data_IF_752938403998
#
_entry.id   IF_752938403998
#
_cell.length_a   1.000
_cell.length_b   1.000
_cell.length_c   1.000
_cell.angle_alpha   90.00
_cell.angle_beta   90.00
_cell.angle_gamma   90.00
#
_symmetry.space_group_name_H-M   'P 1'
#
loop_
_entity.id
_entity.type
_entity.pdbx_description
1 polymer ?
#
# COMPACT_ATOMS: atom_id res chain seq x y z
N UNK A 1 9.95 -18.23 -11.09
CA UNK A 1 8.54 -17.38 -11.68
C UNK A 1 7.69 -17.82 -10.73
N UNK A 2 6.78 -17.11 -9.31
CA UNK A 2 5.72 -17.48 -8.91
C UNK A 2 4.64 -17.49 -9.41
N UNK A 3 3.94 -19.08 -8.87
CA UNK A 3 2.79 -19.87 -9.48
C UNK A 3 1.55 -19.30 -8.62
N UNK A 4 0.57 -18.43 -9.70
CA UNK A 4 -0.25 -17.83 -9.28
C UNK A 4 -1.99 -18.76 -9.47
N UNK A 5 -2.59 -18.94 -8.95
CA UNK A 5 -3.83 -19.82 -8.95
C UNK A 5 -4.68 -18.53 -9.21
N UNK A 6 -5.75 -18.52 -10.03
CA UNK A 6 -6.41 -17.40 -10.23
C UNK A 6 -7.69 -18.36 -10.33
N UNK A 7 -8.97 -18.19 -10.13
CA UNK A 7 -10.54 -17.97 -10.32
C UNK A 7 -10.63 -17.99 -11.81
N UNK A 8 -11.78 -18.20 -13.17
CA UNK A 8 -12.04 -18.22 -14.12
C UNK A 8 -13.16 -16.97 -14.14
N UNK A 9 -12.46 -15.96 -13.30
CA UNK A 9 -13.54 -14.41 -13.26
C UNK A 9 -12.86 -13.48 -14.81
N UNK A 10 -14.09 -13.32 -15.41
CA UNK A 10 -13.62 -12.04 -16.44
C UNK A 10 -12.66 -10.75 -15.89
N UNK A 11 -13.17 -10.70 -15.20
CA UNK A 11 -12.40 -9.06 -14.44
C UNK A 11 -11.27 -9.64 -14.11
N UNK A 12 -10.70 -10.20 -12.98
CA UNK A 12 -9.25 -10.99 -12.45
C UNK A 12 -8.77 -11.11 -13.65
N UNK A 13 -9.31 -12.07 -15.18
CA UNK A 13 -8.17 -12.76 -16.20
C UNK A 13 -7.64 -11.18 -16.87
N UNK A 14 -8.62 -10.30 -17.07
CA UNK A 14 -8.25 -8.86 -17.52
C UNK A 14 -7.09 -7.96 -16.86
N UNK A 15 -7.32 -7.99 -15.32
CA UNK A 15 -6.54 -7.37 -14.84
C UNK A 15 -4.85 -8.05 -14.68
N UNK A 16 -4.54 -9.69 -14.73
CA UNK A 16 -3.38 -10.22 -14.87
C UNK A 16 -2.88 -10.25 -16.03
N UNK A 17 -4.08 -10.09 -17.09
CA UNK A 17 -3.23 -9.91 -18.76
C UNK A 17 -2.74 -7.80 -18.62
N UNK A 18 -3.02 -7.17 -18.14
CA UNK A 18 -2.79 -5.88 -17.86
C UNK A 18 -1.60 -5.45 -17.84
N UNK A 19 -0.22 -4.58 -18.19
CA UNK A 19 0.45 -3.99 -18.54
C UNK A 19 0.82 -3.92 -16.59
N UNK A 20 0.90 -3.88 -15.32
CA UNK A 20 1.15 -4.01 -14.18
C UNK A 20 1.92 -5.48 -13.84
N UNK A 21 0.90 -6.36 -14.20
CA UNK A 21 1.22 -7.65 -13.84
C UNK A 21 2.54 -8.48 -15.05
N UNK A 22 2.32 -8.08 -16.19
CA UNK A 22 3.55 -8.54 -16.86
C UNK A 22 4.86 -8.07 -15.90
N UNK A 23 5.33 -7.30 -15.60
CA UNK A 23 6.27 -7.15 -14.97
C UNK A 23 6.58 -8.11 -13.41
N UNK A 24 5.92 -8.67 -13.15
CA UNK A 24 5.84 -9.57 -12.18
C UNK A 24 6.41 -11.13 -12.53
N UNK A 25 6.40 -11.47 -13.70
CA UNK A 25 7.09 -12.67 -14.32
C UNK A 25 6.04 -14.17 -13.29
N UNK A 26 5.17 -13.75 -13.67
CA UNK A 26 3.76 -15.11 -12.78
C UNK A 26 3.23 -15.79 -13.65
N UNK A 27 3.75 -17.15 -13.05
CA UNK A 27 3.00 -18.02 -13.83
C UNK A 27 1.29 -17.93 -13.76
N UNK A 28 0.73 -17.93 -14.28
CA UNK A 28 -1.09 -17.78 -14.07
C UNK A 28 -1.88 -19.51 -14.19
N UNK A 29 -2.59 -19.97 -13.42
CA UNK A 29 -2.99 -21.37 -13.43
C UNK A 29 -4.28 -20.70 -13.56
N UNK A 30 -5.46 -20.90 -14.27
CA UNK A 30 -7.16 -21.09 -13.92
C UNK A 30 -7.80 -21.79 -13.39
N UNK A 31 -8.57 -21.54 -12.45
CA UNK A 31 -9.68 -22.97 -12.21
C UNK A 31 -10.55 -21.85 -12.76
N UNK A 32 -11.56 -23.18 -13.43
CA UNK A 32 -12.82 -22.87 -13.40
C UNK A 32 -13.75 -22.68 -12.66
N UNK A 33 -13.78 -23.70 -11.80
CA UNK A 33 -14.38 -24.01 -10.66
C UNK A 33 -13.57 -24.07 -9.27
N UNK A 34 -14.56 -24.47 -8.03
CA UNK A 34 -14.10 -24.59 -6.27
C UNK A 34 -13.64 -26.45 -7.06
N UNK A 35 -14.00 -26.74 -7.74
CA UNK A 35 -13.16 -28.40 -7.63
C UNK A 35 -11.70 -28.58 -8.07
N UNK A 36 -11.80 -27.70 -9.25
CA UNK A 36 -10.59 -27.60 -10.11
C UNK A 36 -9.43 -26.86 -9.29
N UNK A 37 -9.82 -25.48 -8.33
CA UNK A 37 -9.09 -24.99 -7.70
C UNK A 37 -8.73 -26.00 -6.82
N UNK A 38 -9.58 -26.84 -5.65
CA UNK A 38 -9.30 -27.54 -4.68
C UNK A 38 -8.26 -29.07 -5.33
N UNK A 39 -8.45 -29.07 -6.78
CA UNK A 39 -7.40 -30.47 -7.44
C UNK A 39 -6.10 -29.36 -7.38
N UNK A 40 -6.02 -28.19 -7.76
CA UNK A 40 -4.60 -27.49 -7.71
C UNK A 40 -4.01 -27.59 -6.87
N UNK A 41 -5.09 -27.18 -5.56
CA UNK A 41 -4.67 -27.11 -3.61
C UNK A 41 -3.80 -28.32 -3.13
N UNK A 42 -4.35 -29.28 -4.12
CA UNK A 42 -3.52 -30.60 -3.19
C UNK A 42 -2.42 -31.26 -4.31
N UNK A 43 -2.33 -30.28 -5.88
CA UNK A 43 -1.20 -30.87 -7.00
C UNK A 43 -0.10 -30.07 -6.94
N UNK A 44 0.16 -28.45 -6.38
CA UNK A 44 1.03 -27.83 -6.70
C UNK A 44 1.03 -26.69 -5.65
N UNK A 45 2.39 -26.31 -5.37
CA UNK A 45 2.80 -25.18 -4.76
C UNK A 45 2.50 -23.80 -5.21
N UNK A 46 1.53 -22.85 -5.05
CA UNK A 46 1.14 -21.47 -5.51
C UNK A 46 2.01 -20.65 -4.22
N UNK A 47 2.55 -19.39 -4.63
CA UNK A 47 2.61 -18.40 -3.87
C UNK A 47 1.58 -17.91 -3.27
N UNK A 48 0.63 -17.30 -4.66
CA UNK A 48 -0.86 -16.98 -4.31
C UNK A 48 -1.71 -17.22 -4.84
N UNK A 49 -3.23 -17.83 -4.45
CA UNK A 49 -4.29 -18.04 -4.98
C UNK A 49 -5.37 -16.91 -4.84
N UNK A 50 -5.69 -16.26 -5.72
CA UNK A 50 -6.59 -15.22 -6.07
C UNK A 50 -7.87 -15.83 -6.49
N UNK A 51 -9.19 -15.87 -5.45
CA UNK A 51 -9.81 -16.58 -5.99
C UNK A 51 -11.20 -15.72 -5.33
N UNK A 52 -12.35 -15.86 -6.36
CA UNK A 52 -13.50 -15.34 -6.57
C UNK A 52 -14.57 -16.30 -5.52
N UNK A 53 -14.95 -15.17 -4.57
CA UNK A 53 -16.17 -15.94 -3.34
C UNK A 53 -17.57 -16.87 -4.23
N UNK A 54 -17.70 -16.11 -4.94
CA UNK A 54 -18.95 -17.20 -5.96
C UNK A 54 -18.68 -17.97 -6.73
N UNK A 55 -17.60 -18.65 -6.56
CA UNK A 55 -16.80 -19.87 -7.50
C UNK A 55 -18.39 -21.09 -7.42
N UNK A 56 -18.73 -21.81 -7.96
CA UNK A 56 -19.08 -22.73 -8.67
C UNK A 56 -18.46 -23.94 -8.41
N UNK A 57 -19.83 -24.55 -7.50
CA UNK A 57 -19.67 -26.05 -6.61
C UNK A 57 -18.79 -25.49 -5.24
N UNK A 58 -17.81 -25.89 -4.69
CA UNK A 58 -17.06 -25.53 -3.37
C UNK A 58 -16.80 -23.83 -3.62
N UNK A 59 -17.47 -22.99 -2.74
CA UNK A 59 -16.99 -21.65 -2.81
C UNK A 59 -15.60 -21.10 -2.57
N UNK A 60 -15.07 -19.58 -3.07
CA UNK A 60 -13.85 -19.37 -2.58
C UNK A 60 -13.60 -19.68 -1.27
N UNK A 61 -14.46 -19.60 -0.30
CA UNK A 61 -14.53 -19.45 1.30
C UNK A 61 -13.70 -21.32 1.81
N UNK A 62 -14.39 -21.98 0.89
CA UNK A 62 -14.38 -23.50 0.95
C UNK A 62 -13.17 -23.85 0.81
N UNK A 63 -12.60 -23.52 -1.22
CA UNK A 63 -11.29 -23.34 -1.22
C UNK A 63 -10.06 -22.68 -0.27
N UNK A 64 -10.33 -21.37 0.30
CA UNK A 64 -9.59 -20.66 0.98
C UNK A 64 -9.32 -21.56 2.19
N UNK A 65 -10.12 -22.51 2.88
CA UNK A 65 -9.94 -23.11 4.18
C UNK A 65 -9.19 -24.39 4.04
N UNK A 66 -9.47 -24.79 2.72
CA UNK A 66 -8.69 -26.37 1.97
C UNK A 66 -6.79 -25.67 2.17
N UNK A 67 -6.53 -24.86 1.42
CA UNK A 67 -5.33 -23.93 1.34
C UNK A 67 -5.09 -23.76 2.50
N UNK A 68 -5.60 -23.23 3.58
CA UNK A 68 -4.90 -22.90 4.86
C UNK A 68 -4.77 -23.59 5.53
N UNK A 69 -5.06 -24.98 5.64
CA UNK A 69 -4.95 -26.47 6.49
C UNK A 69 -4.12 -27.13 5.83
N UNK A 70 -4.02 -27.17 4.28
CA UNK A 70 -3.47 -28.38 3.48
C UNK A 70 -2.05 -27.49 3.26
N UNK A 71 -2.01 -26.42 3.02
CA UNK A 71 -0.84 -25.58 2.32
C UNK A 71 -1.06 -24.10 3.48
N UNK A 72 -0.31 -23.90 4.35
CA UNK A 72 -0.46 -22.56 4.92
C UNK A 72 0.49 -21.80 4.35
N UNK A 73 1.17 -22.20 3.85
CA UNK A 73 2.24 -20.87 3.03
C UNK A 73 1.96 -20.05 1.50
N UNK A 74 0.77 -21.03 1.25
CA UNK A 74 -0.35 -20.71 -0.03
C UNK A 74 -0.71 -19.06 0.47
N UNK A 75 -0.23 -18.01 0.26
CA UNK A 75 -1.12 -16.63 0.20
C UNK A 75 -2.52 -16.98 0.02
N UNK A 76 -3.91 -16.66 -0.04
CA UNK A 76 -5.34 -16.50 -0.33
C UNK A 76 -5.91 -15.08 -0.39
N UNK A 77 -6.19 -14.56 -1.51
CA UNK A 77 -7.15 -13.22 -1.28
C UNK A 77 -8.45 -13.46 -2.07
N UNK A 78 -9.18 -13.15 -1.34
CA UNK A 78 -10.66 -13.47 -1.62
C UNK A 78 -11.06 -12.32 -2.55
N UNK A 79 -11.93 -12.52 -3.52
CA UNK A 79 -12.09 -11.49 -3.99
C UNK A 79 -13.71 -11.69 -4.00
N UNK A 80 -14.73 -10.38 -3.19
CA UNK A 80 -16.29 -10.69 -3.44
C UNK A 80 -16.62 -9.40 -4.10
N UNK A 81 -17.62 -10.49 -4.78
CA UNK A 81 -18.84 -8.99 -5.55
C UNK A 81 -19.42 -7.97 -5.17
N UNK A 82 -19.59 -8.00 -3.75
CA UNK A 82 -20.71 -7.36 -2.20
C UNK A 82 -19.03 -6.69 -1.04
N UNK A 83 -19.58 -5.85 -0.43
CA UNK A 83 -19.01 -5.75 0.64
C UNK A 83 -19.55 -6.54 1.50
N UNK A 84 -18.48 -6.67 2.47
CA UNK A 84 -18.83 -7.75 3.38
C UNK A 84 -19.43 -7.40 4.67
N UNK A 85 -20.75 -7.88 4.70
CA UNK A 85 -21.57 -7.67 5.66
C UNK A 85 -21.96 -9.02 6.07
N UNK A 86 -22.15 -8.75 7.46
CA UNK A 86 -23.18 -10.10 8.59
C UNK A 86 -22.47 -11.49 8.18
N UNK A 87 -22.92 -12.19 7.53
CA UNK A 87 -22.60 -13.55 7.20
C UNK A 87 -21.50 -13.51 6.07
N UNK A 88 -21.28 -12.87 5.56
CA UNK A 88 -19.56 -12.70 4.60
C UNK A 88 -18.94 -12.33 5.66
N UNK A 89 -18.46 -11.54 6.66
CA UNK A 89 -17.72 -11.11 7.70
C UNK A 89 -17.32 -12.75 8.35
N UNK A 90 -18.13 -13.49 8.76
CA UNK A 90 -18.27 -14.51 9.33
C UNK A 90 -16.96 -15.47 8.57
N UNK A 91 -17.48 -15.80 7.81
CA UNK A 91 -16.91 -16.70 6.41
C UNK A 91 -15.47 -16.18 5.97
N UNK A 92 -15.36 -14.78 5.53
CA UNK A 92 -14.20 -14.41 6.15
C UNK A 92 -13.21 -14.85 6.93
N UNK A 93 -13.74 -14.81 8.06
CA UNK A 93 -13.07 -14.84 9.64
C UNK A 93 -12.92 -16.12 9.66
N UNK A 94 -13.76 -17.38 9.03
CA UNK A 94 -13.81 -19.02 9.56
C UNK A 94 -12.47 -19.35 8.47
N UNK A 95 -12.59 -18.65 7.32
CA UNK A 95 -11.85 -19.32 6.21
C UNK A 95 -10.50 -19.14 5.84
N UNK A 96 -10.08 -18.06 6.96
CA UNK A 96 -8.26 -17.94 7.14
C UNK A 96 -7.52 -17.11 5.63
N UNK A 97 -8.44 -17.08 4.95
CA UNK A 97 -8.07 -15.71 3.87
C UNK A 97 -6.79 -15.03 4.41
N UNK A 98 -6.06 -14.44 3.62
CA UNK A 98 -4.66 -13.30 3.58
C UNK A 98 -5.18 -12.00 3.76
N UNK A 99 -5.85 -11.89 2.67
CA UNK A 99 -7.01 -10.41 1.94
C UNK A 99 -8.16 -10.81 1.59
N UNK A 100 -8.73 -9.73 1.59
CA UNK A 100 -10.13 -9.41 0.56
C UNK A 100 -10.12 -8.39 -0.24
N UNK A 101 -10.15 -8.56 -1.55
CA UNK A 101 -10.66 -7.59 -2.35
C UNK A 101 -12.29 -7.46 -2.72
N UNK A 102 -12.85 -6.38 -3.35
CA UNK A 102 -14.26 -5.86 -3.08
C UNK A 102 -14.29 -5.31 -4.72
N UNK A 103 -14.79 -6.20 -5.25
CA UNK A 103 -15.25 -5.76 -7.06
C UNK A 103 -16.04 -4.80 -7.24
N UNK A 104 -16.69 -4.08 -7.97
CA UNK A 104 -15.42 -4.03 -9.07
C UNK A 104 -13.66 -3.54 -8.26
N UNK A 105 -13.04 -3.66 -8.81
CA UNK A 105 -11.74 -3.12 -8.61
C UNK A 105 -10.53 -2.45 -9.61
N UNK A 106 -9.75 -1.88 -9.83
CA UNK A 106 -8.64 -1.54 -10.52
C UNK A 106 -7.98 -3.00 -10.79
N UNK A 107 -7.08 -2.55 -11.67
CA UNK A 107 -5.82 -3.44 -12.18
C UNK A 107 -4.40 -2.92 -11.28
N UNK A 108 -4.56 -1.80 -10.79
CA UNK A 108 -3.63 -0.72 -9.73
C UNK A 108 -4.15 -1.76 -8.47
N UNK A 109 -5.06 -1.73 -8.12
CA UNK A 109 -5.66 -2.43 -6.49
C UNK A 109 -5.58 -3.85 -6.63
N UNK A 110 -5.87 -4.60 -7.58
CA UNK A 110 -5.18 -5.97 -7.56
C UNK A 110 -3.80 -6.04 -7.31
N UNK A 111 -3.15 -5.32 -8.20
CA UNK A 111 -1.80 -5.73 -7.70
C UNK A 111 -0.81 -5.29 -6.47
N UNK A 112 -1.48 -4.03 -6.16
CA UNK A 112 -0.64 -4.19 -4.88
C UNK A 112 -1.47 -5.26 -3.82
N UNK A 113 -2.11 -5.96 -3.87
CA UNK A 113 -2.48 -6.54 -3.18
C UNK A 113 -1.53 -7.74 -3.71
N UNK A 114 -2.10 -8.12 -4.58
CA UNK A 114 -0.96 -9.73 -5.00
C UNK A 114 0.47 -9.56 -4.85
N UNK A 115 0.62 -8.06 -4.91
CA UNK A 115 2.54 -7.21 -4.62
C UNK A 115 2.79 -7.74 -3.28
N UNK A 116 1.90 -7.08 -2.36
CA UNK A 116 1.73 -7.06 -0.92
C UNK A 116 2.04 -8.71 -0.46
N UNK A 117 1.56 -10.10 -0.96
CA UNK A 117 1.38 -11.32 -0.62
C UNK A 117 2.53 -11.82 -1.04
N UNK A 118 3.22 -11.75 -2.31
CA UNK A 118 4.25 -12.08 -2.98
C UNK A 118 5.56 -10.81 -2.40
N UNK A 119 5.30 -10.27 -1.42
CA UNK A 119 6.80 -9.76 -0.96
C UNK A 119 7.27 -9.05 -1.96
N UNK A 120 6.57 -8.37 -2.84
CA UNK A 120 7.10 -7.68 -4.12
C UNK A 120 6.85 -6.12 -3.91
N UNK A 121 7.92 -5.48 -4.36
CA UNK A 121 7.72 -3.94 -4.40
C UNK A 121 6.37 -3.46 -5.21
N UNK A 122 5.63 -2.93 -4.35
CA UNK A 122 4.34 -2.17 -4.75
C UNK A 122 4.15 -1.47 -6.29
N UNK A 123 3.30 -0.85 -6.68
CA UNK A 123 3.23 0.34 -7.45
C UNK A 123 3.43 1.29 -6.65
N UNK A 124 4.75 1.50 -6.21
CA UNK A 124 5.22 2.98 -5.64
C UNK A 124 4.96 4.15 -6.36
N UNK A 125 4.09 5.28 -6.37
CA UNK A 125 4.35 6.39 -6.98
C UNK A 125 3.74 6.56 -8.50
N UNK A 126 3.20 7.71 -9.23
CA UNK A 126 3.18 7.54 -10.56
C UNK A 126 5.16 8.16 -10.42
N UNK A 127 5.34 7.24 -12.03
CA UNK A 127 6.92 7.64 -12.27
C UNK A 127 7.26 8.70 -12.34
N UNK A 128 8.12 9.40 -12.16
CA UNK A 128 8.87 10.34 -12.39
C UNK A 128 10.08 10.31 -13.09
N UNK A 129 10.69 11.28 -14.08
CA UNK A 129 12.26 11.28 -14.01
C UNK A 129 12.61 12.93 -13.98
N UNK A 130 13.66 12.65 -13.60
CA UNK A 130 14.34 14.46 -12.91
C UNK A 130 15.62 14.54 -13.66
N UNK A 131 15.99 15.53 -13.82
CA UNK A 131 16.89 16.62 -14.48
C UNK A 131 17.14 17.46 -13.22
N UNK A 132 18.77 17.53 -13.21
CA UNK A 132 19.23 19.03 -12.55
C UNK A 132 20.15 19.37 -13.32
N UNK A 133 20.01 20.86 -13.01
CA UNK A 133 20.17 21.79 -13.46
C UNK A 133 21.55 22.39 -13.00
N UNK A 134 22.85 22.69 -12.73
CA UNK A 134 23.37 23.41 -11.95
C UNK A 134 23.95 24.61 -12.33
N UNK A 135 23.78 25.67 -11.75
CA UNK A 135 24.01 27.31 -12.75
C UNK A 135 23.70 27.23 -14.24
N UNK A 136 23.10 26.40 -14.53
CA UNK A 136 22.57 26.81 -15.84
C UNK A 136 22.94 25.69 -16.65
N UNK A 137 24.09 24.10 -15.92
CA UNK A 137 24.64 22.97 -17.10
C UNK A 137 24.11 22.33 -16.27
N UNK A 138 22.71 21.41 -17.32
CA UNK A 138 22.13 20.52 -17.08
C UNK A 138 23.35 19.28 -16.66
N UNK A 139 23.02 18.45 -15.61
CA UNK A 139 23.87 17.13 -14.73
C UNK A 139 23.60 16.23 -14.41
N UNK A 140 23.95 14.72 -14.63
CA UNK A 140 23.21 13.88 -14.56
C UNK A 140 23.21 13.50 -12.98
N UNK A 141 22.17 13.31 -12.66
CA UNK A 141 21.68 13.17 -10.74
C UNK A 141 21.00 11.96 -10.71
N UNK A 142 20.27 11.43 -10.08
CA UNK A 142 19.30 10.73 -9.14
C UNK A 142 19.00 10.73 -8.02
N UNK A 143 17.83 10.62 -7.53
CA UNK A 143 16.83 11.11 -6.63
C UNK A 143 16.89 9.47 -5.90
N UNK A 144 17.25 10.25 -4.80
CA UNK A 144 17.33 8.82 -3.67
C UNK A 144 16.31 9.16 -2.98
N UNK A 145 15.81 10.57 -2.72
CA UNK A 145 14.61 10.34 -1.74
C UNK A 145 13.64 11.85 -2.27
N UNK A 146 12.68 12.14 -2.66
CA UNK A 146 11.75 13.50 -2.78
C UNK A 146 10.64 13.73 -1.97
N UNK A 147 10.33 14.99 -1.31
CA UNK A 147 9.52 15.77 -0.67
C UNK A 147 8.91 16.92 -0.89
N UNK A 148 7.62 17.04 -0.39
CA UNK A 148 7.26 18.31 -0.92
C UNK A 148 7.93 19.70 -0.51
N UNK A 149 9.09 19.35 0.19
CA UNK A 149 10.33 20.78 0.33
C UNK A 149 11.94 20.50 0.00
N UNK A 150 11.93 19.46 -0.89
CA UNK A 150 13.08 19.85 -1.17
C UNK A 150 13.10 18.13 -1.44
N UNK A 151 14.88 17.76 -2.13
CA UNK A 151 14.85 16.22 -2.41
C UNK A 151 16.76 15.98 -2.11
N UNK A 152 16.92 15.10 -1.26
CA UNK A 152 18.32 14.10 -1.62
C UNK A 152 18.78 13.52 -3.08
N UNK A 153 19.43 14.70 -3.25
CA UNK A 153 20.18 14.01 -4.93
C UNK A 153 21.46 13.54 -4.77
N UNK A 154 22.17 12.30 -5.68
CA UNK A 154 22.91 12.10 -6.16
C UNK A 154 23.76 12.65 -7.01
N UNK A 155 24.52 13.50 -7.50
CA UNK A 155 25.10 14.20 -8.06
C UNK A 155 25.91 13.81 -8.78
N UNK A 156 26.36 13.89 -10.27
CA UNK A 156 27.86 13.54 -10.76
C UNK A 156 28.55 14.98 -11.12
N UNK A 157 29.37 14.96 -10.14
CA UNK A 157 30.98 15.78 -9.55
C UNK A 157 30.18 17.16 -8.40
N UNK A 158 31.46 17.84 -8.66
CA UNK A 158 31.26 17.98 -7.38
C UNK A 158 30.13 19.37 -6.65
N UNK A 159 29.65 19.50 -5.64
CA UNK A 159 28.69 20.24 -5.79
C UNK A 159 28.73 21.37 -3.84
N UNK A 160 28.65 22.26 -3.96
CA UNK A 160 28.75 22.97 -2.40
C UNK A 160 27.11 23.39 -2.05
N UNK A 161 28.11 23.48 -0.66
CA UNK A 161 26.68 23.84 0.19
C UNK A 161 26.03 25.64 -0.39
N UNK A 162 25.15 25.67 -0.45
CA UNK A 162 24.31 27.25 -0.35
C UNK A 162 24.42 27.32 -2.14
N UNK A 163 24.93 26.36 -3.11
CA UNK A 163 24.50 26.05 -4.20
C UNK A 163 23.53 26.45 -5.03
N UNK A 164 23.09 26.96 -5.79
CA UNK A 164 21.47 26.86 -6.31
C UNK A 164 21.62 25.80 -7.68
N UNK A 165 20.39 25.42 -7.81
CA UNK A 165 19.79 24.29 -8.69
C UNK A 165 18.50 24.41 -9.15
N UNK A 166 18.18 23.74 -10.21
CA UNK A 166 17.09 23.90 -10.65
C UNK A 166 16.95 22.16 -10.93
N UNK A 167 15.71 21.77 -10.42
CA UNK A 167 15.38 19.85 -10.33
C UNK A 167 13.80 20.04 -11.39
N UNK A 168 14.23 19.63 -12.16
CA UNK A 168 13.50 19.61 -13.24
C UNK A 168 12.18 18.05 -13.83
N UNK A 169 11.12 17.98 -12.53
CA UNK A 169 10.74 16.69 -12.70
C UNK A 169 9.53 16.50 -13.83
N UNK A 170 9.20 15.83 -14.35
CA UNK A 170 8.87 15.20 -15.72
C UNK A 170 8.22 14.21 -15.49
N UNK A 171 6.47 13.97 -15.15
CA UNK A 171 6.01 12.75 -14.75
C UNK A 171 5.55 12.03 -16.28
N UNK A 172 5.73 10.82 -15.17
CA UNK A 172 5.72 9.63 -16.65
C UNK A 172 4.21 8.86 -16.32
N UNK A 173 3.20 9.68 -17.23
CA UNK A 173 1.87 9.18 -17.46
C UNK A 173 1.59 7.50 -17.76
N UNK A 174 0.70 7.59 -17.11
CA UNK A 174 0.49 5.34 -17.50
C UNK A 174 0.67 5.08 -18.90
N UNK A 175 0.58 4.27 -19.34
CA UNK A 175 1.40 3.86 -20.45
C UNK A 175 -0.17 4.19 -21.82
N UNK A 176 -1.49 4.08 -20.96
CA UNK A 176 -3.16 4.35 -21.34
C UNK A 176 -3.26 5.83 -21.80
N UNK A 177 -2.42 6.89 -21.39
CA UNK A 177 -2.39 8.41 -21.50
C UNK A 177 -1.52 9.01 -22.16
N UNK A 178 -0.44 8.31 -22.79
CA UNK A 178 0.49 8.66 -23.83
C UNK A 178 1.43 9.52 -23.23
N UNK A 179 2.78 9.35 -23.23
CA UNK A 179 4.01 9.90 -23.02
C UNK A 179 3.92 10.38 -21.74
N UNK A 180 5.27 11.34 -21.93
CA UNK A 180 5.51 12.05 -20.76
C UNK A 180 4.59 13.19 -20.31
N UNK A 181 4.18 13.66 -19.00
CA UNK A 181 3.51 14.52 -18.74
C UNK A 181 4.10 16.07 -18.75
N UNK A 182 3.72 17.02 -18.44
CA UNK A 182 4.04 18.37 -18.64
C UNK A 182 5.90 18.37 -17.79
N UNK A 183 6.72 18.99 -18.15
CA UNK A 183 8.20 19.18 -16.79
C UNK A 183 7.48 20.42 -15.88
N UNK A 184 8.05 20.29 -14.71
CA UNK A 184 7.97 20.75 -14.01
C UNK A 184 9.37 21.36 -13.33
N UNK A 185 9.90 22.78 -13.40
CA UNK A 185 11.48 23.52 -13.00
C UNK A 185 10.78 23.81 -11.75
N UNK A 186 11.32 23.44 -10.56
CA UNK A 186 11.85 23.52 -9.25
C UNK A 186 12.94 24.38 -8.79
N UNK A 187 13.45 25.30 -8.32
CA UNK A 187 14.45 26.16 -7.95
C UNK A 187 14.57 25.70 -6.30
N UNK A 188 16.34 25.27 -6.27
CA UNK A 188 16.25 25.14 -4.99
C UNK A 188 17.52 25.24 -4.37
N UNK A 189 17.56 25.03 -2.97
CA UNK A 189 19.68 25.43 -2.76
C UNK A 189 19.84 24.46 -1.98
N UNK A 190 21.15 24.04 -1.99
CA UNK A 190 22.23 22.88 -1.16
C UNK A 190 22.13 23.15 -0.36
N UNK A 191 21.85 22.67 1.18
CA UNK A 191 21.67 23.07 2.12
C UNK A 191 22.65 22.29 2.70
N UNK A 192 23.14 21.11 2.24
CA UNK A 192 24.28 20.44 2.77
C UNK A 192 24.50 19.49 1.74
N UNK A 193 25.80 19.14 1.47
CA UNK A 193 26.68 18.33 0.59
C UNK A 193 27.71 17.31 1.32
N UNK A 194 27.85 16.60 0.93
CA UNK A 194 29.14 15.25 0.85
C UNK A 194 29.29 14.44 -0.26
N UNK A 195 30.50 14.64 -0.37
CA UNK A 195 30.93 13.62 -1.09
C UNK A 195 31.13 12.08 -1.40
N UNK A 196 31.40 11.25 -2.23
CA UNK A 196 31.18 9.92 -2.00
C UNK A 196 31.79 9.40 -3.18
N UNK A 197 32.06 7.99 -3.35
CA UNK A 197 32.60 7.59 -4.34
C UNK A 197 31.63 7.61 -6.20
N UNK A 198 30.92 7.69 -5.75
CA UNK A 198 29.87 7.71 -6.92
C UNK A 198 29.41 8.95 -6.99
N UNK A 199 29.73 9.90 -6.39
CA UNK A 199 29.54 11.85 -7.18
C UNK A 199 29.32 12.73 -5.35
N UNK A 200 28.68 13.43 -5.59
CA UNK A 200 28.30 13.87 -4.59
C UNK A 200 26.79 13.64 -4.32
N UNK A 201 26.58 13.17 -2.81
CA UNK A 201 25.43 13.97 -2.11
C UNK A 201 24.88 14.68 -1.76
N UNK A 202 23.72 15.35 -2.17
CA UNK A 202 23.10 16.56 -1.58
C UNK A 202 21.76 16.77 -1.28
N UNK A 203 21.57 17.33 -0.07
CA UNK A 203 20.43 17.77 0.08
C UNK A 203 19.93 19.13 -0.30
N UNK A 204 18.86 19.09 -1.08
CA UNK A 204 17.87 20.34 -1.76
C UNK A 204 17.04 20.76 -0.97
N UNK A 205 17.28 22.14 -0.65
CA UNK A 205 15.75 22.70 0.13
C UNK A 205 15.16 23.37 -1.15
N UNK A 206 14.21 23.05 -1.73
CA UNK A 206 13.12 23.73 -2.51
C UNK A 206 12.58 25.24 -2.07
N UNK A 207 13.11 26.42 -2.99
CA UNK A 207 12.82 27.76 -3.16
C UNK A 207 11.11 28.15 -3.06
N UNK A 208 10.84 29.31 -3.36
CA UNK A 208 8.94 29.45 -3.49
C UNK A 208 8.86 28.18 -4.42
N UNK A 209 7.45 27.43 -3.76
CA UNK A 209 6.82 27.03 -4.84
C UNK A 209 5.42 27.47 -5.50
N UNK A 210 5.05 27.40 -6.87
CA UNK A 210 3.85 27.93 -7.11
C UNK A 210 2.78 26.55 -6.96
N UNK A 211 1.67 26.83 -7.16
CA UNK A 211 0.66 25.93 -7.08
C UNK A 211 0.44 24.50 -8.04
N UNK A 212 0.94 25.10 -9.08
CA UNK A 212 0.94 23.60 -10.06
C UNK A 212 2.42 22.48 -9.23
N UNK A 213 3.29 23.40 -8.74
CA UNK A 213 5.02 22.54 -8.21
C UNK A 213 4.79 21.87 -7.02
N UNK A 214 3.51 22.46 -6.00
CA UNK A 214 3.10 22.14 -4.21
C UNK A 214 1.92 20.52 -5.39
N UNK A 215 1.50 21.03 -5.73
CA UNK A 215 0.35 20.13 -6.19
C UNK A 215 1.21 18.67 -6.66
N UNK A 216 1.80 18.68 -8.08
CA UNK A 216 2.48 17.71 -8.52
C UNK A 216 3.79 17.15 -7.54
N UNK A 217 4.15 17.64 -6.33
CA UNK A 217 5.33 17.32 -5.62
C UNK A 217 4.42 16.34 -4.66
N UNK A 218 3.48 17.09 -3.85
CA UNK A 218 2.19 16.15 -2.91
C UNK A 218 1.67 14.78 -3.83
N UNK A 219 1.16 14.89 -5.16
CA UNK A 219 1.04 13.74 -5.77
C UNK A 219 1.91 12.56 -5.99
N UNK A 220 3.39 13.31 -5.92
CA UNK A 220 4.31 12.73 -6.44
C UNK A 220 4.53 11.63 -4.92
N UNK A 221 4.92 12.18 -3.82
CA UNK A 221 5.19 11.89 -2.40
C UNK A 221 4.77 12.01 -1.76
N UNK A 222 3.22 11.81 -1.48
CA UNK A 222 2.37 12.29 -0.45
C UNK A 222 1.30 11.26 -0.68
N UNK A 223 0.88 11.32 -1.60
CA UNK A 223 -0.14 10.32 -2.21
C UNK A 223 -0.85 10.29 -3.50
N UNK A 224 -1.55 9.32 -3.95
CA UNK A 224 -1.93 9.08 -5.33
C UNK A 224 -3.12 8.77 -5.09
N UNK A 225 -3.98 9.37 -6.62
CA UNK A 225 -5.63 8.83 -6.51
C UNK A 225 -5.86 8.12 -7.66
N UNK A 226 -6.88 7.44 -7.43
CA UNK A 226 -7.16 6.35 -8.10
C UNK A 226 -8.63 6.42 -7.99
N UNK A 227 -9.49 6.79 -9.31
CA UNK A 227 -10.79 6.85 -9.25
C UNK A 227 -11.47 5.69 -9.70
N UNK A 228 -12.94 5.21 -9.82
CA UNK A 228 -13.31 4.04 -10.42
C UNK A 228 -14.84 4.69 -9.74
N UNK A 229 -15.56 5.00 -11.30
CA UNK A 229 -16.86 5.10 -11.47
C UNK A 229 -17.53 5.56 -9.67
N UNK A 230 -17.72 4.98 -8.65
CA UNK A 230 -18.38 5.83 -7.38
C UNK A 230 -16.99 5.54 -5.94
N UNK A 231 -16.16 5.07 -6.61
CA UNK A 231 -15.19 4.96 -5.55
C UNK A 231 -13.72 5.78 -5.76
N UNK A 232 -13.98 6.52 -5.00
CA UNK A 232 -12.13 7.11 -4.82
C UNK A 232 -10.88 6.22 -3.87
N UNK A 233 -9.84 5.69 -4.51
CA UNK A 233 -9.17 5.11 -3.42
C UNK A 233 -7.70 5.91 -3.44
N UNK A 234 -7.53 6.22 -2.39
CA UNK A 234 -6.28 7.21 -2.05
C UNK A 234 -5.23 6.29 -1.03
N UNK A 235 -3.94 6.22 -1.75
CA UNK A 235 -2.90 5.62 -1.60
C UNK A 235 -1.83 6.68 -0.88
N UNK A 236 -2.08 6.51 0.64
CA UNK A 236 -1.12 7.55 1.57
C UNK A 236 0.75 7.24 1.41
N UNK A 237 0.92 8.06 1.57
CA UNK A 237 2.77 7.37 1.31
C UNK A 237 3.39 8.44 2.51
N UNK A 238 4.64 7.77 2.70
CA UNK A 238 5.81 8.69 3.33
C UNK A 238 5.37 9.01 5.13
N UNK A 239 5.95 10.06 5.00
CA UNK A 239 5.51 10.62 6.75
C UNK A 239 4.95 11.30 7.05
N UNK A 240 3.68 11.02 8.29
CA UNK A 240 3.01 12.29 8.44
C UNK A 240 3.60 12.75 9.65
N UNK A 241 4.04 14.23 9.20
CA UNK A 241 4.43 15.37 9.50
C UNK A 241 3.40 16.61 9.28
N UNK A 242 4.27 17.67 10.11
CA UNK A 242 3.66 19.20 9.36
C UNK A 242 3.62 19.39 8.11
N UNK A 243 4.52 19.21 7.63
CA UNK A 243 5.14 18.54 5.88
C UNK A 243 3.64 18.36 5.16
N UNK A 244 2.42 17.62 6.05
CA UNK A 244 1.79 16.87 5.17
C UNK A 244 0.73 17.20 4.90
N UNK A 245 0.31 17.55 3.51
CA UNK A 245 -0.97 18.13 3.14
C UNK A 245 -1.98 18.40 2.88
N UNK A 246 -2.59 17.17 3.76
CA UNK A 246 -4.30 16.73 3.45
C UNK A 246 -5.35 17.33 3.29
N UNK A 247 -4.75 18.69 3.55
CA UNK A 247 -5.96 19.75 3.34
C UNK A 247 -6.17 19.63 1.04
N UNK A 248 -4.98 19.74 0.53
CA UNK A 248 -4.99 19.46 -0.66
C UNK A 248 -5.86 18.28 -1.39
N UNK A 249 -5.97 17.16 -0.55
CA UNK A 249 -7.23 16.12 -0.69
C UNK A 249 -8.50 16.04 -0.67
N UNK A 250 -9.06 17.07 -0.10
CA UNK A 250 -10.55 17.26 0.39
C UNK A 250 -11.13 17.89 -1.11
N UNK A 251 -10.87 18.32 -1.96
CA UNK A 251 -10.95 18.40 -3.13
C UNK A 251 -11.12 17.62 -4.16
N UNK A 252 -10.13 16.48 -4.09
CA UNK A 252 -10.39 15.28 -4.67
C UNK A 252 -10.77 14.18 -4.24
N UNK A 253 -11.52 13.74 -2.89
CA UNK A 253 -12.47 13.00 -2.68
C UNK A 253 -13.80 13.33 -2.87
N UNK A 254 -14.42 12.49 -3.77
CA UNK A 254 -15.88 12.34 -3.50
C UNK A 254 -16.26 11.33 -3.27
N UNK A 255 -17.79 11.18 -2.95
CA UNK A 255 -18.59 9.10 -2.38
C UNK A 255 -17.87 8.58 -1.25
N UNK A 256 -17.36 7.58 -1.29
CA UNK A 256 -17.02 6.38 -0.78
C UNK A 256 -15.25 6.54 -1.20
N UNK A 257 -14.47 6.41 0.22
CA UNK A 257 -12.84 6.73 0.01
C UNK A 257 -12.29 5.30 0.60
N UNK A 258 -11.77 5.40 0.25
CA UNK A 258 -10.21 3.51 0.48
C UNK A 258 -9.19 4.06 0.74
N UNK A 259 -8.76 4.32 1.57
CA UNK A 259 -7.23 4.87 2.02
C UNK A 259 -6.06 3.74 2.36
N UNK A 260 -5.59 3.90 1.49
CA UNK A 260 -5.00 3.02 1.34
C UNK A 260 -3.28 3.20 2.21
N UNK A 261 -3.04 2.63 3.28
CA UNK A 261 -2.21 2.83 3.77
C UNK A 261 -0.79 2.31 4.70
N UNK A 262 -0.32 1.16 2.97
CA UNK A 262 0.63 0.25 3.55
C UNK A 262 2.13 1.37 3.77
N UNK A 263 2.32 2.19 2.55
CA UNK A 263 3.06 3.05 2.43
C UNK A 263 3.89 4.07 3.50
N UNK A 264 2.64 4.68 4.45
CA UNK A 264 2.70 4.99 5.58
C UNK A 264 3.42 4.98 6.54
N UNK A 265 5.44 5.64 6.73
CA UNK A 265 6.50 5.12 7.19
C UNK A 265 6.56 5.58 8.47
N UNK A 266 6.34 6.01 8.42
CA UNK A 266 5.83 7.47 10.54
C UNK A 266 5.20 7.92 9.83
N UNK A 267 4.57 8.58 11.85
CA UNK A 267 3.32 9.71 12.05
C UNK A 267 3.89 10.56 13.33
N UNK A 268 4.10 11.69 13.05
CA UNK A 268 4.55 12.41 14.40
C UNK A 268 3.29 13.27 15.11
N UNK A 269 3.25 13.60 15.64
CA UNK A 269 2.20 14.25 16.86
C UNK A 269 1.46 15.43 15.82
N UNK A 270 2.48 16.10 14.98
CA UNK A 270 1.63 17.46 14.09
C UNK A 270 0.58 16.61 13.18
N UNK A 271 1.85 15.63 12.33
CA UNK A 271 0.98 15.44 11.27
C UNK A 271 -0.65 14.16 12.17
N UNK A 272 0.02 13.64 13.35
CA UNK A 272 -1.49 12.85 13.90
C UNK A 272 -2.53 14.04 13.70
N UNK A 273 -2.28 15.25 14.21
CA UNK A 273 -2.99 16.15 14.27
C UNK A 273 -3.82 16.69 13.51
N UNK A 274 -2.83 16.80 12.33
CA UNK A 274 -3.49 17.39 11.07
C UNK A 274 -4.21 16.42 10.12
N UNK A 275 -4.08 14.95 10.59
CA UNK A 275 -4.70 14.17 10.13
C UNK A 275 -5.82 13.93 10.67
N UNK A 276 -6.01 14.12 11.81
CA UNK A 276 -7.47 13.85 12.32
C UNK A 276 -8.55 14.61 12.03
N UNK A 277 -7.52 15.93 11.98
CA UNK A 277 -8.51 17.38 11.37
C UNK A 277 -9.10 17.35 9.96
N UNK A 278 -8.09 16.64 9.51
CA UNK A 278 -8.40 16.54 7.54
C UNK A 278 -9.45 15.14 7.75
N UNK A 279 -9.14 13.96 8.59
CA UNK A 279 -10.88 13.29 8.59
C UNK A 279 -12.08 14.06 8.84
N UNK A 280 -11.89 15.08 10.24
CA UNK A 280 -13.34 15.76 10.32
C UNK A 280 -13.69 16.49 9.15
N UNK A 281 -13.13 17.39 8.76
CA UNK A 281 -13.51 18.43 7.41
C UNK A 281 -13.88 17.34 5.90
N UNK A 282 -13.52 16.14 6.25
CA UNK A 282 -13.32 15.58 4.61
C UNK A 282 -15.00 14.90 4.60
N UNK A 283 -15.18 15.80 2.89
CA UNK A 283 -16.81 15.85 3.12
C UNK A 283 -17.79 14.76 2.03
N UNK A 284 -16.91 13.23 2.56
CA UNK A 284 -17.33 12.04 2.26
C UNK A 284 -18.16 11.49 2.91
N UNK A 285 -18.88 10.44 1.88
CA UNK A 285 -20.64 9.61 2.41
C UNK A 285 -19.98 8.42 3.75
N UNK A 286 -18.61 8.27 3.43
CA UNK A 286 -17.69 7.14 4.34
C UNK A 286 -16.41 7.02 3.90
N UNK A 287 -15.50 6.52 4.60
CA UNK A 287 -14.24 5.97 4.69
C UNK A 287 -13.50 4.53 4.91
N UNK A 288 -13.08 3.97 4.34
CA UNK A 288 -12.46 2.20 5.13
C UNK A 288 -10.82 2.82 4.60
N UNK A 289 -10.11 1.77 5.70
CA UNK A 289 -8.61 1.81 6.04
C UNK A 289 -8.33 0.56 5.46
N UNK A 290 -7.38 0.29 4.66
CA UNK A 290 -6.42 -1.03 3.97
C UNK A 290 -5.11 -0.94 4.50
N UNK A 291 -4.49 -2.16 4.91
CA UNK A 291 -3.16 -2.73 4.94
C UNK A 291 -2.43 -1.27 5.13
N UNK A 292 -3.34 -1.06 7.01
CA UNK A 292 -2.87 -0.19 7.61
C UNK A 292 -1.22 -0.44 8.19
N UNK A 293 -0.28 0.41 7.66
CA UNK A 293 1.31 0.21 8.54
C UNK A 293 0.98 -0.19 9.84
N UNK A 294 2.00 -0.24 10.68
CA UNK A 294 2.67 -0.72 11.56
C UNK A 294 2.05 1.06 12.14
N UNK A 295 3.03 1.50 11.69
CA UNK A 295 2.95 2.93 12.40
C UNK A 295 1.79 3.92 12.71
N UNK A 296 0.73 3.27 11.92
CA UNK A 296 -0.45 3.78 11.89
C UNK A 296 -1.26 3.06 12.45
N UNK A 297 -1.53 2.18 13.09
CA UNK A 297 -2.61 1.34 13.83
C UNK A 297 -1.84 1.52 15.25
N UNK A 298 -0.04 1.82 15.58
CA UNK A 298 -0.01 2.67 16.91
C UNK A 298 -0.24 3.85 17.32
N UNK A 299 -0.39 4.49 16.32
CA UNK A 299 -1.63 6.01 16.41
C UNK A 299 -2.70 5.55 16.99
N UNK A 300 -3.71 4.49 15.98
CA UNK A 300 -5.10 4.25 16.35
C UNK A 300 -5.48 3.59 17.47
N UNK A 301 -4.39 3.03 17.89
CA UNK A 301 -4.27 2.25 19.54
C UNK A 301 -4.72 2.99 20.00
N UNK A 302 -3.76 4.13 20.20
CA UNK A 302 -3.53 5.13 20.90
C UNK A 302 -4.85 6.08 21.05
N UNK A 303 -4.84 6.51 20.12
CA UNK A 303 -5.71 8.09 19.54
C UNK A 303 -7.04 7.49 18.55
N UNK A 304 -8.05 7.66 19.27
CA UNK A 304 -9.44 7.43 18.52
C UNK A 304 -10.01 8.14 16.87
N UNK A 305 -9.43 9.49 17.45
CA UNK A 305 -9.66 9.97 16.20
C UNK A 305 -8.81 10.14 14.83
N UNK A 306 -7.87 8.70 15.06
CA UNK A 306 -7.28 8.40 13.90
C UNK A 306 -7.50 8.03 13.09
N UNK A 307 -8.61 7.16 13.61
CA UNK A 307 -9.67 6.46 12.47
C UNK A 307 -10.53 7.41 12.66
N UNK A 308 -11.10 8.00 13.21
CA UNK A 308 -12.63 9.06 12.84
C UNK A 308 -13.68 8.07 12.99
N UNK A 309 -14.97 8.23 11.68
CA UNK A 309 -15.92 7.61 11.73
C UNK A 309 -15.46 6.28 10.58
N UNK A 310 -14.23 6.11 10.42
CA UNK A 310 -13.78 5.16 9.23
C UNK A 310 -13.77 3.87 10.07
N UNK A 311 -13.37 2.77 9.50
CA UNK A 311 -13.15 1.48 9.74
C UNK A 311 -11.74 0.67 9.76
N UNK A 312 -11.05 -0.01 9.95
CA UNK A 312 -10.07 -0.53 9.69
C UNK A 312 -10.53 -2.28 9.05
N UNK A 313 -9.71 -2.13 8.19
CA UNK A 313 -10.29 -3.62 7.48
C UNK A 313 -9.36 -4.62 6.93
N UNK A 314 -7.96 -3.73 7.09
CA UNK A 314 -6.98 -4.89 6.81
C UNK A 314 -5.66 -3.89 7.88
N UNK A 315 -4.81 -4.58 8.00
CA UNK A 315 -3.14 -4.08 8.96
C UNK A 315 -2.43 -4.94 9.03
N UNK A 316 -1.21 -4.16 8.98
CA UNK A 316 0.12 -4.87 9.23
C UNK A 316 0.58 -4.80 10.79
N UNK A 317 0.95 -6.19 11.08
CA UNK A 317 1.42 -6.19 12.51
C UNK A 317 2.65 -6.97 13.00
N UNK A 318 3.30 -6.66 13.57
CA UNK A 318 4.88 -7.00 13.69
C UNK A 318 4.67 -8.28 14.33
N UNK A 319 6.09 -8.94 13.89
CA UNK A 319 6.58 -10.48 14.84
C UNK A 319 7.88 -10.51 14.46
N UNK A 320 8.26 -10.68 15.07
CA UNK A 320 9.79 -12.03 15.42
C UNK A 320 9.91 -12.90 15.24
N UNK A 321 10.92 -13.29 14.86
CA UNK A 321 11.72 -14.56 14.83
C UNK A 321 12.21 -14.84 15.61
N UNK A 322 12.53 -15.47 17.13
CA UNK A 322 13.57 -15.67 18.14
C UNK A 322 14.85 -16.93 17.58
N UNK A 323 14.76 -17.55 16.61
CA UNK A 323 15.44 -18.34 16.11
C UNK A 323 16.73 -17.72 14.60
N UNK A 324 16.12 -16.85 14.48
CA UNK A 324 17.02 -15.94 13.45
C UNK A 324 17.06 -14.73 13.63
N UNK A 325 16.58 -13.60 14.34
CA UNK A 325 16.52 -12.52 14.60
C UNK A 325 15.75 -11.64 13.62
N UNK A 326 14.76 -12.31 12.70
CA UNK A 326 14.32 -12.33 11.62
C UNK A 326 12.81 -11.38 12.14
N UNK A 327 12.44 -10.01 11.78
CA UNK A 327 11.48 -9.23 12.13
C UNK A 327 10.78 -9.61 10.45
N UNK A 328 9.37 -9.71 10.44
CA UNK A 328 8.47 -9.32 9.27
C UNK A 328 7.08 -8.71 9.77
N UNK A 329 6.93 -8.17 9.26
CA UNK A 329 5.11 -7.44 8.92
C UNK A 329 4.32 -8.64 8.54
N UNK A 330 3.10 -9.12 9.27
CA UNK A 330 2.31 -9.77 8.44
C UNK A 330 0.92 -9.05 8.26
N UNK A 331 0.34 -9.15 7.65
CA UNK A 331 -1.05 -8.65 7.25
C UNK A 331 -2.03 -9.38 7.88
N UNK A 332 -2.75 -8.50 8.31
CA UNK A 332 -3.94 -8.99 9.01
C UNK A 332 -5.39 -8.74 8.95
N UNK A 333 -6.39 -9.19 8.79
CA UNK A 333 -7.93 -8.81 8.75
C UNK A 333 -8.41 -8.77 9.82
N UNK A 334 -9.47 -7.28 9.53
CA UNK A 334 -9.80 -7.20 10.99
C UNK A 334 -10.83 -8.01 11.29
N UNK A 335 -11.76 -8.46 10.23
CA UNK A 335 -13.09 -9.45 10.43
C UNK A 335 -12.13 -10.77 11.19
N UNK A 336 -11.08 -11.37 10.63
CA UNK A 336 -10.34 -12.56 11.71
C UNK A 336 -10.26 -12.58 12.98
N UNK A 337 -9.20 -11.31 13.46
CA UNK A 337 -9.20 -10.79 14.35
C UNK A 337 -10.03 -10.79 15.64
N UNK A 338 -11.50 -9.94 15.18
CA UNK A 338 -12.39 -10.01 15.89
C UNK A 338 -12.77 -11.41 16.14
N UNK A 339 -12.81 -12.38 14.92
CA UNK A 339 -13.20 -13.59 15.36
C UNK A 339 -12.37 -14.26 16.32
N UNK A 340 -11.20 -14.29 16.47
CA UNK A 340 -10.53 -14.66 17.36
C UNK A 340 -10.58 -14.49 18.54
N UNK A 341 -11.47 -13.57 19.37
CA UNK A 341 -11.42 -12.74 20.67
C UNK A 341 -9.79 -11.79 20.27
N UNK A 342 -9.33 -11.14 19.49
CA UNK A 342 -8.20 -10.34 19.33
C UNK A 342 -7.04 -11.53 19.76
N UNK A 343 -6.73 -12.59 19.77
CA UNK A 343 -5.61 -13.28 19.53
C UNK A 343 -4.80 -12.67 18.35
N UNK A 344 -3.47 -13.08 18.31
CA UNK A 344 -2.59 -12.92 17.65
C UNK A 344 -2.22 -13.98 16.99
N UNK A 345 -3.11 -14.34 15.29
CA UNK A 345 -2.36 -15.56 15.00
C UNK A 345 -0.89 -16.27 14.57
N UNK A 346 -0.97 -17.58 14.68
CA UNK A 346 0.80 -17.94 14.41
C UNK A 346 1.38 -18.03 13.05
N UNK A 347 2.41 -17.64 13.06
CA UNK A 347 3.01 -18.02 11.64
C UNK A 347 4.59 -18.54 11.58
N UNK A 348 4.66 -19.20 10.64
CA UNK A 348 6.10 -20.02 10.28
C UNK A 348 6.91 -18.72 9.68
N UNK A 349 8.28 -19.00 10.24
CA UNK A 349 9.29 -18.09 10.19
C UNK A 349 9.97 -18.76 8.38
N UNK A 350 10.99 -17.93 7.58
CA UNK A 350 11.27 -18.89 6.28
C UNK A 350 12.63 -19.93 7.16
N UNK A 351 12.80 -19.75 7.94
CA UNK A 351 13.70 -20.40 8.70
C UNK A 351 13.22 -21.98 9.36
N UNK A 352 11.94 -21.92 9.53
CA UNK A 352 11.39 -23.07 10.13
C UNK A 352 10.78 -22.89 11.76
N UNK A 353 10.87 -21.87 12.39
CA UNK A 353 10.70 -21.57 13.33
C UNK A 353 9.33 -20.88 13.49
N UNK A 354 8.72 -20.89 14.42
CA UNK A 354 7.25 -19.68 15.10
C UNK A 354 8.02 -18.39 14.87
N UNK A 355 6.86 -17.97 14.19
CA UNK A 355 7.14 -16.23 14.81
C UNK A 355 6.21 -15.74 15.10
N UNK A 356 6.53 -14.96 16.46
CA UNK A 356 5.89 -14.49 17.82
C UNK A 356 5.81 -12.78 17.65
N UNK A 357 3.92 -13.16 18.04
CA UNK A 357 3.89 -11.38 17.80
C UNK A 357 4.80 -10.48 18.32
N UNK A 358 5.15 -9.22 17.76
CA UNK A 358 5.95 -8.38 18.73
C UNK A 358 5.56 -7.16 19.75
N UNK A 359 4.04 -7.46 19.97
CA UNK A 359 3.74 -6.40 20.78
C UNK A 359 2.61 -7.08 21.45
N UNK A 360 2.05 -5.94 22.53
CA UNK A 360 0.94 -6.55 23.61
C UNK A 360 -0.47 -6.43 23.11
N UNK A 361 -1.13 -7.46 22.62
CA UNK A 361 -2.14 -7.52 22.16
C UNK A 361 -3.49 -6.70 22.71
N UNK A 362 -3.58 -6.75 23.62
CA UNK A 362 -4.42 -5.52 24.31
C UNK A 362 -4.38 -4.35 23.90
N UNK A 363 -2.80 -4.06 23.54
CA UNK A 363 -2.35 -2.40 23.41
C UNK A 363 -2.54 -2.48 22.04
N UNK A 364 -2.46 -3.18 21.40
CA UNK A 364 -2.21 -2.91 19.70
C UNK A 364 -3.44 -3.41 18.64
N UNK A 365 -4.06 -4.23 19.49
CA UNK A 365 -5.32 -4.25 19.01
C UNK A 365 -6.51 -3.31 19.25
N UNK A 366 -6.12 -2.17 20.37
CA UNK A 366 -6.66 -1.89 20.93
C UNK A 366 -8.15 -0.42 20.25
N UNK A 367 -7.29 -0.51 19.35
CA UNK A 367 -8.28 -0.01 17.82
C UNK A 367 -9.66 -0.93 17.87
N UNK A 368 -9.56 -2.16 17.13
CA UNK A 368 -10.69 -3.08 17.39
C UNK A 368 -12.04 -3.01 18.52
N UNK A 369 -11.16 -3.00 19.37
CA UNK A 369 -12.80 -3.02 20.49
C UNK A 369 -13.24 -1.55 20.54
N UNK A 370 -12.95 -0.39 19.90
CA UNK A 370 -13.67 0.51 20.22
C UNK A 370 -14.70 0.38 18.88
N UNK A 371 -14.43 0.25 17.89
CA UNK A 371 -15.34 0.26 16.65
C UNK A 371 -16.91 -1.13 16.91
N UNK A 372 -16.35 -1.67 17.68
CA UNK A 372 -17.71 -2.89 18.34
C UNK A 372 -18.49 -2.03 19.47
N UNK A 373 -18.20 -0.73 19.36
CA UNK A 373 -19.14 -0.24 20.31
C UNK A 373 -20.30 0.84 19.72
N UNK A 374 -19.72 0.70 18.36
CA UNK A 374 -21.09 2.01 17.49
C UNK A 374 -21.69 1.14 17.03
#
# INVERSE_FOLDING_TARGET
MPRVLVSNNSELLRHFASAPFRRLDLELVVAASGDEALGHARTGEFAVAVLDAELIGPSGYDVARTFKSTRPATRVVLVTGKRLVGDQMRRVAECGCDEVLVAPMTADELFDVVAIQLGAPRRGAERYDIAVDLDGQSTSARVSNLSVDGARLIVNGPVSEGQALTVTIVPQLGADLGGPGQPVAIRARVVWAQAHDAGTVVGAAFESLDDRSRELLARLTQWEIVKDSDRTRVVLKGDFTEATRFDALLTSMVGRVDFDMAQVTYMNSIGVRSWCQFLRAAPVQGYEFHACSVPFVLQASLIEDVTGRGTITSFFAPYHCDACDRQEEKLLQTATILASALEPPTFTCPCGAELVFDDLPERYFAFLQRASRG
#
